data_IF_735185238659
#
_entry.id   IF_735185238659
#
_cell.length_a   1.000
_cell.length_b   1.000
_cell.length_c   1.000
_cell.angle_alpha   90.00
_cell.angle_beta   90.00
_cell.angle_gamma   90.00
#
_symmetry.space_group_name_H-M   'P 1'
#
loop_
_entity.id
_entity.type
_entity.pdbx_description
1 polymer ?
#
# COMPACT_ATOMS: atom_id res chain seq x y z
N UNK A 1 -19.55 7.65 25.02
CA UNK A 1 -19.36 7.42 25.81
C UNK A 1 -20.75 6.14 25.63
N UNK A 2 -21.94 6.04 25.13
CA UNK A 2 -22.96 5.55 24.91
C UNK A 2 -22.56 3.88 24.58
N UNK A 3 -21.56 3.46 23.61
CA UNK A 3 -20.61 2.67 23.44
C UNK A 3 -20.55 1.75 24.73
N UNK A 4 -19.94 2.38 25.55
CA UNK A 4 -19.23 1.62 26.76
C UNK A 4 -20.63 1.67 28.09
N UNK A 5 -21.48 2.35 27.95
CA UNK A 5 -22.17 2.46 29.11
C UNK A 5 -23.51 1.00 28.78
N UNK A 6 -24.09 0.86 27.68
CA UNK A 6 -24.66 0.27 27.10
C UNK A 6 -24.83 -0.21 25.71
N UNK A 7 -24.21 -1.42 25.38
CA UNK A 7 -23.93 -1.49 24.04
C UNK A 7 -25.14 -1.84 22.77
N UNK A 8 -26.18 -2.60 23.54
CA UNK A 8 -27.42 -2.12 23.03
C UNK A 8 -28.09 -0.93 22.45
N UNK A 9 -28.19 0.05 23.18
CA UNK A 9 -28.82 1.03 22.76
C UNK A 9 -27.67 1.90 21.86
N UNK A 10 -26.20 1.31 22.01
CA UNK A 10 -25.58 1.75 20.93
C UNK A 10 -25.84 1.10 19.53
N UNK A 11 -26.07 0.09 19.04
CA UNK A 11 -26.70 -1.14 18.01
C UNK A 11 -27.67 0.07 17.77
N UNK A 12 -28.83 0.03 18.66
CA UNK A 12 -30.58 0.51 17.79
C UNK A 12 -29.85 2.05 17.68
N UNK A 13 -28.84 2.93 18.30
CA UNK A 13 -28.88 4.32 17.42
C UNK A 13 -28.12 3.98 16.30
N UNK A 14 -26.89 3.10 16.61
CA UNK A 14 -26.38 2.99 15.17
C UNK A 14 -27.45 2.32 13.73
N UNK A 15 -28.57 1.93 14.44
CA UNK A 15 -29.70 0.98 13.02
C UNK A 15 -30.37 2.14 12.67
N UNK A 16 -30.76 3.24 13.67
CA UNK A 16 -31.79 4.32 13.30
C UNK A 16 -30.66 5.53 12.49
N UNK A 17 -29.77 5.84 13.16
CA UNK A 17 -29.18 6.45 11.88
C UNK A 17 -28.52 5.98 10.49
N UNK A 18 -28.26 4.76 10.60
CA UNK A 18 -28.37 4.60 8.99
C UNK A 18 -29.69 4.51 8.39
N UNK A 19 -30.79 3.46 8.53
CA UNK A 19 -32.03 4.06 8.34
C UNK A 19 -32.35 5.83 7.78
N UNK A 20 -32.07 6.16 8.86
CA UNK A 20 -32.46 8.28 8.33
C UNK A 20 -31.19 8.62 7.43
N UNK A 21 -30.07 7.95 7.00
CA UNK A 21 -28.92 8.53 5.39
C UNK A 21 -29.06 7.33 4.57
N UNK A 22 -30.05 6.18 4.44
CA UNK A 22 -30.41 5.90 3.06
C UNK A 22 -31.08 6.54 1.89
N UNK A 23 -30.30 7.28 1.24
CA UNK A 23 -31.13 7.56 0.01
C UNK A 23 -31.94 6.53 -0.71
N UNK A 24 -32.69 6.64 -0.93
CA UNK A 24 -33.67 5.90 -2.19
C UNK A 24 -33.34 5.83 -3.49
N UNK A 25 -31.85 6.03 -3.95
CA UNK A 25 -31.47 6.01 -5.30
C UNK A 25 -30.90 4.24 -5.53
N UNK A 26 -31.48 3.99 -6.59
CA UNK A 26 -31.53 2.59 -6.95
C UNK A 26 -29.11 2.79 -6.99
N UNK A 27 -28.84 1.83 -5.96
CA UNK A 27 -27.46 1.82 -6.49
C UNK A 27 -27.00 0.82 -7.57
N UNK A 28 -25.95 2.04 -8.38
CA UNK A 28 -25.67 1.63 -10.12
C UNK A 28 -24.98 0.21 -10.08
N UNK A 29 -25.18 -0.26 -10.83
CA UNK A 29 -24.85 -1.82 -11.02
C UNK A 29 -23.42 -1.65 -11.78
N UNK A 30 -22.39 -1.38 -11.00
CA UNK A 30 -21.37 -1.68 -11.67
C UNK A 30 -20.96 -2.91 -12.11
N UNK A 31 -20.78 -3.21 -13.10
CA UNK A 31 -20.33 -4.09 -13.97
C UNK A 31 -18.64 -4.34 -13.50
N UNK A 32 -18.17 -5.08 -12.89
CA UNK A 32 -16.77 -4.82 -12.55
C UNK A 32 -16.10 -6.20 -13.42
N UNK A 33 -15.75 -5.71 -14.86
CA UNK A 33 -15.11 -7.16 -15.32
C UNK A 33 -13.66 -7.34 -14.56
N UNK A 34 -13.27 -8.12 -14.33
CA UNK A 34 -12.52 -9.09 -13.63
C UNK A 34 -10.84 -8.48 -14.67
N UNK A 35 -10.32 -7.57 -14.42
CA UNK A 35 -8.97 -7.37 -15.13
C UNK A 35 -8.01 -8.49 -15.15
N UNK A 36 -7.50 -9.03 -16.88
CA UNK A 36 -6.93 -9.74 -16.39
C UNK A 36 -5.46 -8.77 -16.14
N UNK A 37 -4.81 -9.84 -15.16
CA UNK A 37 -3.57 -9.44 -14.91
C UNK A 37 -2.58 -10.10 -15.93
N UNK A 38 -1.63 -9.22 -16.33
CA UNK A 38 -0.23 -10.10 -16.66
C UNK A 38 0.72 -10.92 -15.93
N UNK A 39 1.16 -11.70 -15.88
CA UNK A 39 1.88 -12.63 -15.19
C UNK A 39 3.02 -12.21 -14.97
N UNK A 40 3.26 -10.80 -15.68
CA UNK A 40 4.88 -9.66 -15.40
C UNK A 40 4.56 -8.94 -14.24
N UNK A 41 5.55 -9.29 -13.21
CA UNK A 41 5.65 -8.41 -11.99
C UNK A 41 6.03 -6.65 -12.50
N UNK A 42 4.82 -6.15 -11.64
CA UNK A 42 5.55 -4.71 -12.76
C UNK A 42 6.89 -4.11 -12.05
N UNK A 43 7.37 -4.88 -11.08
CA UNK A 43 8.96 -4.15 -10.91
C UNK A 43 10.12 -5.18 -11.45
N UNK A 44 9.86 -5.73 -12.56
CA UNK A 44 11.01 -6.59 -13.04
C UNK A 44 11.74 -5.54 -14.48
N UNK A 45 11.13 -4.59 -14.52
CA UNK A 45 11.61 -3.55 -15.57
C UNK A 45 12.23 -2.20 -14.85
N UNK A 46 11.66 -2.80 -13.19
CA UNK A 46 12.54 -1.15 -12.54
C UNK A 46 13.74 -1.30 -12.03
N UNK A 47 14.68 0.00 -11.99
CA UNK A 47 16.22 -0.27 -11.60
C UNK A 47 16.01 -0.62 -10.00
N UNK A 48 16.47 -1.31 -8.88
CA UNK A 48 16.84 -0.77 -8.04
C UNK A 48 17.52 -0.05 -7.13
N UNK A 49 17.15 0.51 -6.40
CA UNK A 49 17.98 1.79 -5.30
C UNK A 49 19.54 1.63 -5.47
N UNK A 50 19.57 -0.11 -5.58
CA UNK A 50 21.16 -0.47 -5.31
C UNK A 50 22.14 0.32 -6.43
N UNK A 51 21.09 -0.17 -7.84
CA UNK A 51 21.69 -0.03 -9.18
C UNK A 51 21.88 1.15 -9.43
N UNK A 52 21.67 2.44 -9.01
CA UNK A 52 21.93 3.80 -9.31
C UNK A 52 23.04 4.29 -8.67
N UNK A 53 23.11 5.48 -9.14
CA UNK A 53 24.75 5.90 -9.25
C UNK A 53 24.40 6.40 -7.81
N UNK A 54 25.55 6.52 -6.80
CA UNK A 54 25.45 7.31 -5.72
C UNK A 54 24.77 8.54 -5.43
N UNK A 55 25.41 9.58 -6.82
CA UNK A 55 25.03 10.95 -6.65
C UNK A 55 23.06 10.96 -7.65
N UNK A 56 22.49 9.90 -7.33
CA UNK A 56 21.06 9.90 -8.49
C UNK A 56 20.22 10.32 -7.09
N UNK A 57 19.22 11.31 -7.28
CA UNK A 57 18.26 12.09 -6.51
C UNK A 57 17.17 10.99 -5.83
N UNK A 58 17.72 9.59 -6.18
CA UNK A 58 16.59 8.68 -5.68
C UNK A 58 17.09 7.89 -4.92
N UNK A 59 18.70 7.86 -4.95
CA UNK A 59 19.34 7.47 -3.78
C UNK A 59 20.12 7.96 -2.74
N UNK A 60 20.14 9.24 -2.71
CA UNK A 60 20.41 10.52 -2.03
C UNK A 60 19.08 10.54 -1.11
N UNK A 61 17.94 10.68 -1.94
CA UNK A 61 16.77 10.62 -0.72
C UNK A 61 16.40 9.22 0.13
N UNK A 62 17.17 7.87 -0.20
CA UNK A 62 16.77 6.80 0.96
C UNK A 62 17.95 7.07 1.60
N UNK A 63 19.27 7.66 1.19
CA UNK A 63 20.37 7.90 2.17
C UNK A 63 19.99 9.22 3.13
N UNK A 64 19.19 10.33 2.68
CA UNK A 64 19.21 11.12 3.76
C UNK A 64 18.25 11.21 4.80
N UNK A 65 16.98 9.93 4.23
CA UNK A 65 16.10 9.57 5.37
C UNK A 65 17.31 8.23 6.23
N UNK A 66 18.30 7.82 5.90
CA UNK A 66 18.96 7.33 6.73
C UNK A 66 18.17 5.37 6.45
N UNK A 67 17.56 5.01 5.34
CA UNK A 67 17.16 3.73 5.03
C UNK A 67 18.29 3.04 4.82
N UNK A 68 18.40 1.39 5.70
CA UNK A 68 19.40 0.77 5.72
C UNK A 68 19.57 0.46 4.28
N UNK A 69 20.97 0.40 3.78
CA UNK A 69 21.44 -0.29 2.92
C UNK A 69 21.18 -1.68 2.41
N UNK A 70 21.17 -2.22 3.52
CA UNK A 70 20.48 -3.53 3.19
C UNK A 70 19.04 -3.69 2.82
N UNK A 71 18.17 -2.83 2.27
CA UNK A 71 16.92 -2.62 1.73
C UNK A 71 17.27 -1.94 0.24
N UNK A 72 18.32 -1.47 -0.54
CA UNK A 72 17.96 -0.97 -1.42
C UNK A 72 18.01 -1.49 -2.92
N UNK A 73 18.31 -3.03 -2.57
CA UNK A 73 18.11 -4.06 -3.45
C UNK A 73 16.43 -4.28 -3.57
N UNK A 74 15.61 -3.82 -2.80
CA UNK A 74 14.27 -4.35 -2.04
C UNK A 74 13.48 -3.16 -2.86
N UNK A 75 13.81 -1.46 -3.07
CA UNK A 75 13.42 -0.62 -3.31
C UNK A 75 13.36 -0.32 -4.82
N UNK A 76 12.72 -0.16 -5.42
CA UNK A 76 12.68 0.55 -6.86
C UNK A 76 12.55 1.91 -7.06
N UNK A 77 13.02 2.35 -8.60
CA UNK A 77 12.82 4.06 -8.92
C UNK A 77 11.76 3.49 -9.73
N UNK A 78 11.09 4.88 -10.06
CA UNK A 78 9.95 4.43 -11.33
C UNK A 78 10.08 6.22 -11.69
N UNK A 79 10.42 5.79 -12.83
CA UNK A 79 10.64 7.48 -13.42
C UNK A 79 9.04 7.82 -14.01
N UNK A 80 8.46 7.43 -14.21
CA UNK A 80 6.36 7.43 -14.70
C UNK A 80 5.95 6.41 -13.75
N UNK A 81 5.12 7.12 -12.66
CA UNK A 81 4.35 6.02 -11.62
C UNK A 81 2.98 5.37 -12.09
N UNK A 82 2.28 6.67 -12.78
CA UNK A 82 1.22 6.23 -13.62
C UNK A 82 1.16 5.19 -14.69
N UNK A 83 2.13 5.84 -15.35
CA UNK A 83 2.24 4.52 -16.49
C UNK A 83 2.82 3.49 -16.13
N UNK A 84 3.59 2.93 -15.06
CA UNK A 84 3.98 2.06 -14.41
C UNK A 84 2.64 1.03 -14.39
N UNK A 85 1.93 2.37 -12.95
CA UNK A 85 0.28 1.92 -12.46
C UNK A 85 -0.70 1.46 -13.65
N UNK A 86 -0.91 2.28 -15.16
CA UNK A 86 -1.19 1.75 -16.29
C UNK A 86 -1.04 0.26 -16.78
N UNK A 87 0.41 0.19 -16.79
CA UNK A 87 0.61 -1.02 -17.43
C UNK A 87 -0.27 -2.19 -16.65
N UNK A 88 -0.27 -2.21 -15.12
CA UNK A 88 -0.60 -3.89 -14.60
C UNK A 88 -2.03 -3.51 -14.34
N UNK A 89 -2.53 -1.90 -14.05
CA UNK A 89 -4.19 -1.96 -14.11
C UNK A 89 -4.35 -0.94 -15.47
N UNK A 90 -4.73 -1.19 -16.31
CA UNK A 90 -5.11 -0.42 -17.37
C UNK A 90 -6.16 0.84 -16.93
N UNK A 91 -6.14 1.84 -17.65
CA UNK A 91 -6.89 2.74 -17.50
C UNK A 91 -7.41 3.51 -16.10
N UNK A 92 -6.61 3.24 -14.84
CA UNK A 92 -6.31 3.23 -14.00
C UNK A 92 -6.10 4.93 -13.23
N UNK A 93 -5.16 5.59 -14.33
CA UNK A 93 -4.86 6.96 -14.31
C UNK A 93 -5.14 7.72 -15.86
N UNK A 94 -5.54 8.95 -15.71
CA UNK A 94 -5.51 9.93 -16.83
C UNK A 94 -4.19 10.49 -16.98
N UNK A 95 -3.29 10.03 -17.80
CA UNK A 95 -2.18 10.67 -17.22
C UNK A 95 -1.71 11.83 -17.88
N UNK A 96 -2.06 13.41 -17.17
CA UNK A 96 -1.52 14.57 -18.20
C UNK A 96 0.19 14.72 -17.47
N UNK A 97 0.38 14.05 -16.44
CA UNK A 97 1.69 14.99 -15.90
C UNK A 97 1.64 13.76 -14.85
N UNK A 98 3.18 12.85 -15.40
CA UNK A 98 3.53 11.52 -14.48
C UNK A 98 4.65 12.31 -13.81
N UNK A 99 5.06 11.37 -12.95
CA UNK A 99 6.07 12.07 -11.38
C UNK A 99 6.93 10.68 -11.16
N UNK A 100 8.29 10.76 -11.07
CA UNK A 100 9.23 9.53 -10.52
C UNK A 100 8.81 9.79 -8.61
N UNK A 101 8.47 8.06 -8.41
CA UNK A 101 8.09 7.62 -7.44
C UNK A 101 9.43 6.41 -7.04
N UNK A 102 9.63 6.36 -5.48
CA UNK A 102 10.54 5.35 -4.92
C UNK A 102 9.06 4.10 -5.01
N UNK A 103 9.24 3.14 -5.69
CA UNK A 103 7.93 1.68 -5.17
C UNK A 103 8.62 1.00 -4.56
N UNK A 104 7.94 0.30 -3.34
CA UNK A 104 7.92 -0.59 -2.41
C UNK A 104 7.26 -1.33 -2.17
N UNK A 105 7.53 -2.66 -3.17
CA UNK A 105 6.75 -4.49 -3.33
C UNK A 105 6.50 -4.12 -1.93
N UNK A 106 5.41 -5.00 -1.89
CA UNK A 106 4.59 -6.16 -1.06
C UNK A 106 4.49 -7.38 -1.22
N UNK A 107 5.24 -8.04 -0.69
CA UNK A 107 5.24 -9.54 -0.81
C UNK A 107 4.57 -10.51 0.13
N UNK A 108 4.00 -11.12 -0.29
CA UNK A 108 3.17 -12.87 0.53
C UNK A 108 4.55 -13.42 0.94
N UNK A 109 3.69 -14.39 1.81
CA UNK A 109 4.66 -15.41 2.85
C UNK A 109 5.39 -16.38 1.64
N UNK A 110 4.80 -16.37 0.75
CA UNK A 110 5.40 -17.14 -0.78
C UNK A 110 6.38 -16.58 -1.60
N UNK A 111 6.65 -15.22 -1.42
CA UNK A 111 7.29 -14.41 -1.92
C UNK A 111 6.77 -13.85 -3.27
N UNK A 112 5.54 -14.22 -3.45
CA UNK A 112 5.14 -13.30 -4.38
C UNK A 112 4.11 -12.02 -4.06
N UNK A 113 4.24 -11.36 -5.26
CA UNK A 113 3.86 -9.31 -5.37
C UNK A 113 2.53 -9.35 -5.57
N UNK A 114 1.79 -8.41 -4.30
CA UNK A 114 0.34 -8.76 -3.99
C UNK A 114 -0.18 -7.09 -3.88
N UNK A 115 1.06 -6.47 -3.96
CA UNK A 115 0.54 -4.92 -4.13
C UNK A 115 2.13 -4.04 -4.32
N UNK A 116 1.88 -2.99 -4.31
CA UNK A 116 3.06 -2.24 -4.19
C UNK A 116 2.63 -0.34 -3.74
N UNK A 117 3.70 0.24 -3.16
CA UNK A 117 2.83 1.71 -3.10
C UNK A 117 4.14 2.40 -3.25
N UNK A 118 4.13 3.64 -4.31
CA UNK A 118 4.64 4.52 -4.71
C UNK A 118 4.89 5.44 -3.71
N UNK A 119 5.81 6.07 -3.55
CA UNK A 119 6.35 7.61 -2.80
C UNK A 119 7.01 8.42 -3.60
N UNK A 120 6.35 9.54 -3.44
CA UNK A 120 6.68 10.52 -3.69
C UNK A 120 8.09 11.42 -3.27
N UNK A 121 9.16 11.48 -3.95
CA UNK A 121 10.12 12.23 -3.60
C UNK A 121 10.50 13.55 -3.28
N UNK A 122 9.25 14.37 -3.83
CA UNK A 122 9.18 15.63 -3.09
C UNK A 122 7.53 16.11 -2.67
N UNK A 123 7.11 17.55 -3.35
CA UNK A 123 5.67 18.10 -2.66
C UNK A 123 4.43 16.91 -3.69
N UNK A 124 4.51 16.00 -4.26
CA UNK A 124 3.83 15.80 -4.88
C UNK A 124 2.63 14.98 -4.27
N UNK A 125 0.90 15.27 -4.08
CA UNK A 125 0.30 14.34 -4.04
C UNK A 125 -0.38 13.75 -4.96
N UNK A 126 -0.97 12.58 -3.74
CA UNK A 126 -0.76 12.17 -2.38
C UNK A 126 0.40 11.69 -2.31
N UNK A 127 0.99 12.16 -0.98
CA UNK A 127 2.47 11.40 -0.79
C UNK A 127 2.93 10.23 -0.85
N UNK A 128 1.68 9.31 -0.53
CA UNK A 128 1.90 7.81 -0.63
C UNK A 128 0.61 7.47 -1.58
N UNK A 129 0.99 6.41 -2.21
CA UNK A 129 -0.44 5.70 -3.42
C UNK A 129 0.19 4.07 -3.55
N UNK A 130 -0.75 3.26 -2.70
CA UNK A 130 -0.72 1.98 -2.76
C UNK A 130 -1.64 1.39 -3.75
N UNK A 131 -0.96 0.73 -4.61
CA UNK A 131 -1.49 -0.21 -5.64
C UNK A 131 -1.88 -1.74 -5.23
N UNK A 132 -2.81 -2.11 -5.70
CA UNK A 132 -3.28 -3.38 -5.44
C UNK A 132 -2.96 -4.61 -6.72
N UNK A 133 -2.30 -5.60 -6.59
CA UNK A 133 -2.37 -6.56 -7.73
C UNK A 133 -3.63 -7.27 -7.24
N UNK A 134 -3.77 -8.25 -5.80
CA UNK A 134 -4.45 -9.08 -5.83
C UNK A 134 -5.48 -8.35 -4.96
N UNK A 135 -6.60 -7.68 -4.53
CA UNK A 135 -8.12 -7.04 -4.42
C UNK A 135 -8.05 -8.12 -2.98
N UNK A 136 -8.09 -9.52 -2.93
CA UNK A 136 -8.73 -9.95 -1.80
C UNK A 136 -7.72 -10.23 -0.57
N UNK A 137 -6.18 -9.60 -0.96
CA UNK A 137 -5.19 -9.13 0.39
C UNK A 137 -5.24 -7.71 0.89
N UNK A 138 -4.89 -8.22 2.11
CA UNK A 138 -4.62 -6.71 2.53
C UNK A 138 -3.46 -6.49 2.65
N UNK A 139 -4.00 -4.97 2.79
CA UNK A 139 -2.17 -4.19 2.43
C UNK A 139 -1.28 -4.45 3.31
N UNK A 140 -0.65 -5.24 4.03
CA UNK A 140 0.38 -5.20 4.63
C UNK A 140 1.58 -5.94 4.25
N UNK A 141 2.43 -4.36 4.78
CA UNK A 141 3.71 -4.86 3.95
C UNK A 141 4.77 -5.75 5.34
N UNK A 142 5.67 -6.29 4.55
CA UNK A 142 6.52 -7.55 5.42
C UNK A 142 6.27 -8.64 5.58
N UNK A 143 5.42 -9.20 5.15
CA UNK A 143 4.74 -10.72 5.33
C UNK A 143 6.04 -11.47 5.06
N UNK A 144 6.19 -11.25 3.74
CA UNK A 144 7.55 -11.97 3.31
C UNK A 144 9.06 -12.19 4.31
N UNK A 145 9.55 -11.33 5.22
CA UNK A 145 10.32 -10.96 6.32
C UNK A 145 10.36 -11.19 7.77
N UNK A 146 8.80 -11.16 8.04
CA UNK A 146 8.77 -11.80 9.79
C UNK A 146 8.65 -12.88 10.40
N UNK A 147 9.25 -13.06 10.97
CA UNK A 147 9.16 -14.30 11.81
C UNK A 147 8.11 -14.63 13.23
N UNK A 148 6.75 -15.02 12.92
CA UNK A 148 5.72 -15.17 13.10
C UNK A 148 5.94 -15.85 14.88
N UNK A 149 7.20 -16.57 15.20
CA UNK A 149 7.30 -17.34 16.66
C UNK A 149 8.06 -15.73 17.21
N UNK A 150 7.84 -14.78 16.99
CA UNK A 150 8.84 -13.83 17.93
C UNK A 150 7.73 -12.77 18.01
N UNK A 151 8.03 -12.20 18.86
CA UNK A 151 7.45 -10.85 18.80
C UNK A 151 6.96 -10.03 17.59
N UNK A 152 6.04 -9.53 16.56
CA UNK A 152 5.99 -8.67 15.72
C UNK A 152 5.77 -6.82 16.14
N UNK A 153 6.65 -6.47 15.40
CA UNK A 153 6.01 -4.49 15.52
C UNK A 153 5.32 -4.65 14.80
N UNK A 154 4.42 -2.91 14.40
CA UNK A 154 3.58 -2.83 13.36
C UNK A 154 4.12 -1.26 13.87
N UNK A 155 3.96 -0.51 12.21
CA UNK A 155 4.08 0.31 12.02
C UNK A 155 3.09 0.79 11.32
N UNK A 156 2.76 2.15 11.10
CA UNK A 156 1.89 3.02 10.11
C UNK A 156 2.02 2.70 8.13
N UNK A 157 3.54 2.77 7.96
CA UNK A 157 3.99 3.30 7.01
C UNK A 157 5.45 1.85 6.44
N UNK A 158 5.71 1.57 5.27
CA UNK A 158 6.38 0.62 5.28
C UNK A 158 7.92 1.33 5.13
N UNK A 159 8.31 2.68 4.84
CA UNK A 159 9.80 2.73 5.08
C UNK A 159 9.89 3.29 6.93
N UNK A 160 8.87 3.24 7.60
CA UNK A 160 9.33 3.69 9.29
C UNK A 160 9.41 1.66 9.78
N UNK A 161 8.75 0.84 9.10
CA UNK A 161 9.44 -0.89 9.24
C UNK A 161 10.67 -1.17 8.83
N UNK A 162 11.25 -0.42 8.05
CA UNK A 162 12.90 -0.95 7.68
C UNK A 162 13.78 -0.56 8.91
N UNK A 163 13.30 0.23 9.91
CA UNK A 163 14.38 0.28 11.12
C UNK A 163 14.33 0.07 12.22
N UNK A 164 12.98 -1.31 12.08
CA UNK A 164 12.52 -2.09 13.23
C UNK A 164 13.31 -3.51 12.66
N UNK A 165 13.55 -4.39 13.53
CA UNK A 165 13.52 -6.06 13.09
C UNK A 165 12.02 -6.66 13.17
N UNK A 166 11.83 -7.43 12.77
CA UNK A 166 10.67 -8.78 13.02
C UNK A 166 9.63 -7.57 13.09
N UNK A 167 8.94 -6.39 11.80
CA UNK A 167 7.90 -5.44 11.93
C UNK A 167 7.20 -5.85 10.64
N UNK A 168 5.90 -4.97 10.44
CA UNK A 168 5.06 -5.25 9.67
C UNK A 168 4.55 -3.57 9.58
N UNK A 169 4.21 -3.06 8.53
CA UNK A 169 3.92 -2.19 7.97
C UNK A 169 2.53 -2.29 7.31
N UNK A 170 1.19 -1.42 8.08
CA UNK A 170 0.49 -1.21 7.81
C UNK A 170 0.12 -0.12 6.32
N UNK A 171 -0.18 -0.75 5.14
CA UNK A 171 -0.17 0.12 3.81
C UNK A 171 -1.25 1.17 3.57
N UNK A 172 -1.46 1.99 5.39
CA UNK A 172 -2.81 2.64 5.00
C UNK A 172 -3.76 2.71 6.07
N UNK A 173 -4.29 3.36 7.08
CA UNK A 173 -5.22 3.49 8.25
C UNK A 173 -6.06 2.31 7.88
N UNK A 174 -6.77 1.39 6.70
CA UNK A 174 -7.87 0.56 7.14
C UNK A 174 -7.63 -1.03 7.22
N UNK A 175 -6.28 -0.75 8.46
CA UNK A 175 -6.22 -2.22 8.52
C UNK A 175 -6.62 -2.20 10.09
N UNK A 176 -6.29 -1.12 10.88
CA UNK A 176 -6.72 -1.20 12.02
C UNK A 176 -8.67 -0.75 12.21
N UNK A 177 -9.02 -0.72 11.02
CA UNK A 177 -10.29 -0.63 11.03
C UNK A 177 -11.11 -1.73 10.94
N UNK A 178 -10.70 -2.68 10.56
CA UNK A 178 -11.25 -4.38 9.95
C UNK A 178 -10.52 -5.07 10.94
N UNK A 179 -11.02 -5.32 12.27
CA UNK A 179 -11.09 -6.57 13.08
C UNK A 179 -10.33 -7.92 12.07
N UNK A 180 -9.65 -7.86 11.35
CA UNK A 180 -8.60 -8.74 10.99
C UNK A 180 -7.54 -8.84 10.72
N UNK A 181 -6.91 -9.23 11.75
CA UNK A 181 -5.06 -9.61 12.08
C UNK A 181 -5.81 -10.99 11.74
N UNK A 182 -4.98 -11.69 10.73
CA UNK A 182 -4.89 -13.68 10.97
C UNK A 182 -4.93 -14.16 12.10
#
# INVERSE_FOLDING_TARGET
FIKFVDPKLYESYLLERYKKSAPATPTPKFDFKPTKFTDQTPIDDLKSIKDLPEDHPARLYCDNRKIPEKYFDKLFLSDKFMTLVNKVKPNTYKITKDHPRLIIPFYDTTGKIFAFQGRAFGKEQPKYLTIKLDENKQKVYGLDKVNFQQPIYITEGPIDSLFIDNCLAAGGADLFLKNKVP
#
